data_IF_370436855742
#
_entry.id   IF_370436855742
#
_cell.length_a   1.000
_cell.length_b   1.000
_cell.length_c   1.000
_cell.angle_alpha   90.00
_cell.angle_beta   90.00
_cell.angle_gamma   90.00
#
_symmetry.space_group_name_H-M   'P 1'
#
loop_
_entity.id
_entity.type
_entity.pdbx_description
1 polymer ?
#
# COMPACT_ATOMS: atom_id res chain seq x y z
N UNK A 1 1.35 -14.70 3.33
CA UNK A 1 1.98 -13.72 4.27
C UNK A 1 1.35 -12.37 3.91
N UNK A 2 1.05 -11.96 2.39
CA UNK A 2 1.05 -10.84 1.91
C UNK A 2 -0.56 -10.37 2.80
N UNK A 3 -1.24 -11.35 2.74
CA UNK A 3 -2.85 -10.78 3.68
C UNK A 3 -2.98 -10.44 4.71
N UNK A 4 -2.38 -11.68 5.66
CA UNK A 4 -1.32 -11.31 6.82
C UNK A 4 -1.15 -10.22 7.27
N UNK A 5 0.03 -9.82 6.82
CA UNK A 5 0.93 -8.29 6.39
C UNK A 5 -0.05 -6.75 6.30
N UNK A 6 -1.46 -7.24 5.28
CA UNK A 6 -2.04 -6.02 4.92
C UNK A 6 -3.13 -6.19 5.89
N UNK A 7 -3.70 -7.26 6.58
CA UNK A 7 -4.07 -7.27 7.87
C UNK A 7 -4.19 -6.69 9.24
N UNK A 8 -2.64 -6.69 9.24
CA UNK A 8 -1.59 -6.18 10.13
C UNK A 8 -1.08 -4.72 10.15
N UNK A 9 -0.60 -4.16 8.94
CA UNK A 9 -1.14 -3.22 8.91
C UNK A 9 -2.30 -1.92 9.02
N UNK A 10 -3.25 -2.66 8.74
CA UNK A 10 -4.85 -2.23 8.99
C UNK A 10 -5.15 -1.79 10.27
N UNK A 11 -5.14 -2.92 11.27
CA UNK A 11 -4.66 -3.35 12.35
C UNK A 11 -4.03 -2.01 13.19
N UNK A 12 -3.06 -1.80 13.04
CA UNK A 12 -1.94 -0.90 13.23
C UNK A 12 -2.29 0.75 12.87
N UNK A 13 -3.01 0.57 11.49
CA UNK A 13 -3.77 1.79 11.54
C UNK A 13 -4.75 2.20 12.44
N UNK A 14 -5.92 1.25 12.41
CA UNK A 14 -7.03 1.65 13.20
C UNK A 14 -6.20 1.84 14.76
N UNK A 15 -5.82 1.22 15.56
CA UNK A 15 -4.89 1.95 16.50
C UNK A 15 -4.39 2.78 16.66
N UNK A 16 -3.83 3.37 15.94
CA UNK A 16 -2.57 4.39 15.83
C UNK A 16 -3.92 5.65 15.68
N UNK A 17 -4.73 5.86 14.82
CA UNK A 17 -6.04 5.99 14.50
C UNK A 17 -6.88 6.40 15.95
N UNK A 18 -7.11 5.75 16.48
CA UNK A 18 -8.22 5.66 17.86
C UNK A 18 -7.03 6.44 18.71
N UNK A 19 -5.91 6.26 19.42
CA UNK A 19 -5.09 6.61 20.13
C UNK A 19 -5.00 8.43 19.74
N UNK A 20 -4.95 8.32 18.29
CA UNK A 20 -4.67 9.74 18.09
C UNK A 20 -5.68 10.37 17.92
N UNK A 21 -6.75 10.55 18.17
CA UNK A 21 -8.17 10.96 17.55
C UNK A 21 -8.65 11.36 19.40
N UNK A 22 -8.14 9.95 20.74
CA UNK A 22 -8.28 10.58 22.17
C UNK A 22 -7.74 10.63 22.81
N UNK A 23 -6.30 10.91 22.50
CA UNK A 23 -5.17 11.15 23.61
C UNK A 23 -5.13 12.92 23.33
N UNK A 24 -4.76 12.93 24.28
CA UNK A 24 -4.86 14.69 24.03
C UNK A 24 -3.11 15.27 24.51
N UNK A 25 -2.36 15.82 23.82
CA UNK A 25 -0.91 16.36 24.47
C UNK A 25 -1.10 17.81 23.75
N UNK A 26 -0.11 18.92 24.78
CA UNK A 26 0.10 19.92 23.93
C UNK A 26 -1.50 20.34 23.53
N UNK A 27 -2.00 20.84 24.64
CA UNK A 27 -3.48 21.20 24.65
C UNK A 27 -3.82 20.98 23.38
N UNK A 28 -4.04 19.60 22.85
CA UNK A 28 -4.45 19.27 21.41
C UNK A 28 -4.52 17.74 21.40
N UNK A 29 -6.07 17.25 20.82
CA UNK A 29 -5.69 16.17 20.29
C UNK A 29 -4.53 15.71 19.41
N UNK A 30 -4.08 14.26 19.34
CA UNK A 30 -2.77 13.72 18.83
C UNK A 30 -2.89 14.07 16.99
N UNK A 31 -3.98 13.94 16.74
CA UNK A 31 -4.76 13.46 15.29
C UNK A 31 -4.75 15.18 14.83
N UNK A 32 -4.76 16.04 15.73
CA UNK A 32 -5.17 17.58 15.26
C UNK A 32 -3.36 18.53 15.27
N UNK A 33 -2.67 17.66 15.32
CA UNK A 33 -1.24 17.78 15.76
C UNK A 33 -0.74 17.67 13.96
N UNK A 34 0.39 18.91 13.22
CA UNK A 34 0.27 18.71 11.66
C UNK A 34 1.08 17.40 11.39
N UNK A 35 1.94 17.11 12.43
CA UNK A 35 3.54 16.12 12.28
C UNK A 35 2.63 15.12 12.35
N UNK A 36 1.83 14.48 13.39
CA UNK A 36 0.94 13.74 13.94
C UNK A 36 0.09 13.44 12.47
N UNK A 37 -0.53 14.26 11.88
CA UNK A 37 -1.60 13.67 11.06
C UNK A 37 -0.55 13.41 9.54
N UNK A 38 0.63 14.36 9.45
CA UNK A 38 1.74 13.60 8.17
C UNK A 38 1.84 12.23 8.41
N UNK A 39 2.26 11.69 9.88
CA UNK A 39 2.67 10.43 10.16
C UNK A 39 1.70 9.27 9.79
N UNK A 40 0.31 9.56 10.68
CA UNK A 40 -0.82 8.75 10.59
C UNK A 40 -1.33 8.49 8.83
N UNK A 41 -1.02 9.78 7.85
CA UNK A 41 -1.34 10.07 6.51
C UNK A 41 -0.39 8.59 5.96
N UNK A 42 0.89 8.86 6.17
CA UNK A 42 2.20 7.51 5.84
C UNK A 42 1.95 6.51 5.87
N UNK A 43 1.13 6.39 7.35
CA UNK A 43 0.54 4.48 7.46
C UNK A 43 -0.70 4.08 6.75
N UNK A 44 -1.49 5.21 6.93
CA UNK A 44 -2.53 4.91 5.77
C UNK A 44 -2.50 4.36 4.61
N UNK A 45 -2.14 5.34 3.82
CA UNK A 45 -1.51 5.25 2.16
C UNK A 45 -0.84 3.81 2.19
N UNK A 46 0.11 3.41 3.42
CA UNK A 46 0.54 2.13 3.12
C UNK A 46 -0.47 1.42 2.99
N UNK A 47 -1.21 0.99 3.93
CA UNK A 47 -1.90 -0.02 4.66
C UNK A 47 -2.91 -0.16 3.17
N UNK A 48 -3.44 0.77 2.93
CA UNK A 48 -4.96 0.84 1.54
C UNK A 48 -4.14 0.04 0.62
N UNK A 49 -2.34 0.80 0.05
CA UNK A 49 -1.72 -0.14 -1.14
C UNK A 49 -1.88 -1.35 -0.42
N UNK A 50 -1.42 -2.06 0.58
CA UNK A 50 -1.49 -3.31 0.65
C UNK A 50 -2.81 -4.11 0.77
N UNK A 51 -3.89 -3.09 1.06
CA UNK A 51 -5.24 -4.08 1.14
C UNK A 51 -5.58 -3.38 -0.49
N UNK A 52 -5.45 -2.95 -1.57
CA UNK A 52 -5.46 -3.26 -2.97
C UNK A 52 -5.24 -4.34 -3.89
N UNK A 53 -3.95 -4.28 -3.45
CA UNK A 53 -2.81 -5.67 -3.99
C UNK A 53 -3.73 -6.66 -3.73
N UNK A 54 -3.93 -6.68 -2.34
CA UNK A 54 -4.71 -8.23 -1.71
C UNK A 54 -6.03 -8.38 -2.57
N UNK A 55 -6.65 -7.65 -2.43
CA UNK A 55 -7.99 -7.87 -3.32
C UNK A 55 -8.08 -8.38 -4.59
N UNK A 56 -7.16 -7.32 -5.42
CA UNK A 56 -6.24 -7.59 -6.68
C UNK A 56 -5.66 -8.99 -7.20
N UNK A 57 -4.81 -9.37 -6.21
CA UNK A 57 -4.38 -10.76 -6.32
C UNK A 57 -5.07 -11.85 -6.00
N UNK A 58 -5.95 -11.65 -5.39
CA UNK A 58 -7.08 -12.64 -4.90
C UNK A 58 -8.65 -12.71 -6.47
N UNK A 59 -8.33 -11.85 -6.45
CA UNK A 59 -9.20 -11.60 -8.62
C UNK A 59 -7.90 -12.20 -9.12
N UNK A 60 -6.98 -11.84 -9.82
CA UNK A 60 -6.16 -12.95 -10.02
C UNK A 60 -6.21 -14.59 -10.11
N UNK A 61 -5.96 -14.78 -9.00
CA UNK A 61 -6.18 -16.28 -8.64
C UNK A 61 -7.39 -17.09 -8.35
N UNK A 62 -8.38 -16.39 -8.19
CA UNK A 62 -10.10 -16.43 -8.67
C UNK A 62 -10.09 -16.67 -10.16
N UNK A 63 -9.44 -15.62 -11.08
CA UNK A 63 -9.95 -16.28 -12.64
C UNK A 63 -9.01 -17.25 -13.28
N UNK A 64 -7.47 -17.49 -12.36
CA UNK A 64 -6.35 -18.73 -12.49
C UNK A 64 -6.93 -19.63 -12.55
N UNK A 65 -7.92 -19.82 -11.40
CA UNK A 65 -8.62 -21.65 -10.41
C UNK A 65 -9.76 -21.84 -11.34
N UNK A 66 -10.59 -20.92 -12.58
CA UNK A 66 -11.39 -20.91 -13.43
C UNK A 66 -10.69 -21.43 -14.39
N UNK A 67 -9.49 -21.36 -15.06
CA UNK A 67 -8.61 -22.19 -16.14
C UNK A 67 -7.95 -20.57 -17.09
N UNK A 68 -8.17 -19.15 -16.48
CA UNK A 68 -7.54 -18.19 -16.84
C UNK A 68 -6.30 -18.05 -16.98
N UNK A 69 -5.41 -18.61 -17.98
CA UNK A 69 -4.38 -18.81 -18.53
C UNK A 69 -3.06 -17.47 -18.23
N UNK A 70 -4.09 -16.70 -18.56
CA UNK A 70 -3.31 -14.90 -18.82
C UNK A 70 -3.29 -14.44 -16.95
N UNK A 71 -4.42 -14.62 -16.59
CA UNK A 71 -4.53 -14.00 -14.76
C UNK A 71 -3.58 -15.13 -14.08
N UNK A 72 -3.08 -16.46 -14.39
CA UNK A 72 -2.59 -16.98 -13.85
C UNK A 72 -1.07 -16.73 -14.16
N UNK A 73 -0.93 -16.10 -15.02
CA UNK A 73 0.75 -15.22 -15.24
C UNK A 73 0.65 -14.05 -14.81
N UNK A 74 -0.52 -12.99 -14.43
CA UNK A 74 -0.43 -12.15 -13.12
C UNK A 74 -0.46 -12.81 -12.21
N UNK A 75 -1.00 -13.69 -11.58
CA UNK A 75 -1.09 -14.05 -10.37
C UNK A 75 0.45 -14.55 -9.91
N UNK A 76 1.25 -14.71 -11.31
CA UNK A 76 2.63 -15.48 -10.90
C UNK A 76 3.31 -13.95 -10.48
N UNK A 77 3.27 -12.97 -11.20
CA UNK A 77 4.42 -12.38 -10.70
C UNK A 77 3.82 -11.38 -9.09
N UNK A 78 2.14 -11.02 -9.17
CA UNK A 78 1.73 -10.20 -7.96
C UNK A 78 1.71 -11.24 -7.04
N UNK A 79 1.40 -12.37 -6.71
CA UNK A 79 1.79 -12.97 -5.42
C UNK A 79 3.75 -12.26 -4.76
N UNK A 80 4.40 -12.58 -5.43
CA UNK A 80 5.76 -12.25 -4.90
C UNK A 80 5.98 -11.09 -4.45
N UNK A 81 5.05 -9.79 -5.73
CA UNK A 81 5.59 -8.48 -5.49
C UNK A 81 4.27 -7.99 -4.19
N UNK A 82 3.29 -9.19 -3.78
CA UNK A 82 2.48 -8.84 -2.46
C UNK A 82 3.22 -8.90 -1.68
N UNK A 83 3.69 -9.96 -1.37
CA UNK A 83 4.65 -10.84 -0.49
C UNK A 83 5.77 -9.43 0.11
N UNK A 84 6.29 -9.07 -1.09
CA UNK A 84 7.69 -8.41 -0.72
C UNK A 84 7.55 -6.93 0.18
N UNK A 85 6.23 -6.13 -0.32
CA UNK A 85 5.93 -5.20 -0.40
C UNK A 85 5.44 -4.93 0.95
N UNK A 86 4.03 -5.85 1.37
CA UNK A 86 3.51 -5.69 2.16
C UNK A 86 4.11 -6.24 3.93
N UNK A 87 4.84 -6.97 3.89
CA UNK A 87 5.51 -7.92 4.59
C UNK A 87 7.28 -6.84 5.25
N UNK A 88 7.31 -5.86 4.28
CA UNK A 88 8.00 -5.05 4.12
C UNK A 88 7.71 -3.53 4.96
N UNK A 89 6.35 -3.03 5.10
CA UNK A 89 5.41 -2.35 4.78
C UNK A 89 5.20 -2.53 6.38
N UNK A 90 4.60 -3.25 7.00
CA UNK A 90 3.70 -3.82 7.92
C UNK A 90 5.01 -3.72 8.94
N UNK A 91 6.32 -4.22 8.59
CA UNK A 91 7.17 -3.69 10.10
C UNK A 91 6.93 -1.97 9.87
N UNK A 92 7.04 -1.28 9.22
CA UNK A 92 7.17 -0.14 9.67
C UNK A 92 5.70 0.73 9.76
N UNK A 93 4.59 0.39 9.27
CA UNK A 93 3.40 1.16 10.15
C UNK A 93 3.21 0.15 11.60
N UNK A 94 3.43 -0.68 11.84
CA UNK A 94 3.41 -1.65 13.28
C UNK A 94 4.44 -0.62 13.85
N UNK A 95 5.66 -0.36 13.75
CA UNK A 95 6.45 0.38 14.67
C UNK A 95 6.05 2.08 14.53
N UNK A 96 5.52 2.63 13.31
CA UNK A 96 5.20 3.98 13.63
C UNK A 96 3.56 3.74 14.22
N UNK A 97 2.62 2.77 14.55
CA UNK A 97 1.96 2.80 15.68
C UNK A 97 1.92 2.62 16.83
N UNK A 98 3.06 1.81 17.47
CA UNK A 98 3.72 1.67 18.69
C UNK A 98 4.42 2.63 18.78
N UNK A 99 4.82 3.93 18.24
CA UNK A 99 5.66 5.21 18.59
C UNK A 99 4.21 5.98 18.53
N UNK A 100 3.25 5.96 17.86
CA UNK A 100 1.74 6.79 18.15
C UNK A 100 1.24 6.57 19.59
N UNK A 101 1.20 5.20 20.09
CA UNK A 101 0.97 5.42 21.59
C UNK A 101 1.68 5.30 22.21
N UNK A 102 2.67 5.98 22.13
CA UNK A 102 4.25 6.70 22.84
C UNK A 102 4.79 5.34 24.15
N UNK A 103 5.22 5.58 25.63
CA UNK A 103 5.40 4.73 26.06
C UNK A 103 4.52 3.64 26.16
N UNK A 104 3.17 3.23 26.12
CA UNK A 104 2.21 2.07 26.32
C UNK A 104 2.34 1.10 25.09
N UNK A 105 3.34 1.83 24.28
CA UNK A 105 3.46 1.27 22.79
C UNK A 105 4.15 -0.27 23.19
N UNK A 106 5.38 0.21 24.12
CA UNK A 106 6.40 -1.01 23.94
C UNK A 106 6.37 -1.91 24.90
N UNK A 107 5.37 -1.40 25.80
CA UNK A 107 5.26 -2.18 27.49
C UNK A 107 4.10 -3.60 26.82
N UNK A 108 4.62 -4.68 27.33
CA UNK A 108 4.01 -5.92 27.12
C UNK A 108 2.72 -6.02 27.51
N UNK A 109 1.98 -5.30 28.44
CA UNK A 109 0.40 -5.19 28.67
C UNK A 109 0.09 -4.45 27.44
N UNK A 110 0.19 -4.00 26.57
CA UNK A 110 -0.41 -3.76 25.34
C UNK A 110 0.01 -4.52 23.75
N UNK A 111 -0.67 -4.50 23.13
CA UNK A 111 -0.46 -5.36 21.81
C UNK A 111 0.45 -4.84 20.48
N UNK A 112 1.09 -3.74 20.78
CA UNK A 112 1.60 -3.18 19.91
C UNK A 112 2.84 -3.73 19.71
N UNK A 113 3.49 -3.88 20.79
CA UNK A 113 5.21 -4.82 20.34
C UNK A 113 4.64 -5.94 19.98
N UNK A 114 3.97 -6.51 20.46
CA UNK A 114 3.36 -8.39 19.81
C UNK A 114 3.40 -7.98 18.42
N UNK A 115 2.80 -6.98 17.80
CA UNK A 115 2.15 -6.55 16.30
C UNK A 115 3.35 -6.44 15.87
N UNK A 116 4.32 -5.85 16.55
CA UNK A 116 5.68 -5.42 15.48
C UNK A 116 6.52 -6.96 15.66
N UNK A 117 6.62 -7.13 16.29
CA UNK A 117 7.36 -8.99 16.29
C UNK A 117 6.76 -9.55 14.98
N UNK A 118 5.54 -9.91 15.01
CA UNK A 118 4.57 -10.28 14.31
C UNK A 118 4.69 -10.30 13.23
N UNK A 119 4.85 -8.83 12.63
CA UNK A 119 4.98 -8.21 11.15
C UNK A 119 6.41 -8.74 11.25
N UNK A 120 7.31 -8.60 11.55
CA UNK A 120 8.83 -9.08 11.24
C UNK A 120 8.90 -10.39 10.39
N UNK A 121 8.05 -11.62 11.72
CA UNK A 121 7.87 -12.78 11.04
C UNK A 121 7.32 -12.79 9.26
N UNK A 122 6.85 -11.73 8.58
CA UNK A 122 6.29 -11.77 7.47
C UNK A 122 7.84 -11.79 6.27
N UNK A 123 8.43 -11.13 6.96
CA UNK A 123 9.49 -10.97 6.01
C UNK A 123 10.92 -11.64 5.94
N UNK A 124 10.63 -12.49 6.52
CA UNK A 124 11.76 -13.60 7.28
C UNK A 124 11.43 -15.23 6.26
N UNK A 125 9.93 -15.33 6.88
CA UNK A 125 10.18 -17.17 6.74
C UNK A 125 9.26 -17.16 5.25
N UNK A 126 9.54 -18.00 4.57
CA UNK A 126 9.18 -18.18 2.88
C UNK A 126 10.20 -17.86 1.90
N UNK A 127 11.10 -17.54 2.14
CA UNK A 127 11.73 -16.50 1.61
C UNK A 127 11.95 -15.46 2.53
N UNK A 128 13.16 -14.52 2.25
CA UNK A 128 13.66 -12.99 2.90
C UNK A 128 13.23 -12.34 1.55
N UNK A 129 13.22 -10.95 2.06
CA UNK A 129 13.02 -10.01 1.19
C UNK A 129 14.01 -9.87 -0.29
N UNK A 130 15.41 -9.99 -0.01
CA UNK A 130 15.77 -10.65 -1.21
C UNK A 130 15.87 -11.67 -2.15
N UNK A 131 15.63 -12.92 -1.48
CA UNK A 131 14.94 -13.71 -2.21
C UNK A 131 13.15 -13.86 -3.23
N UNK A 132 12.57 -12.70 -2.31
CA UNK A 132 11.47 -12.77 -3.35
C UNK A 132 10.97 -11.68 -3.89
N UNK A 133 12.22 -10.84 -4.10
CA UNK A 133 12.63 -9.55 -4.93
C UNK A 133 13.54 -10.54 -6.68
N UNK A 134 14.54 -11.49 -6.37
CA UNK A 134 14.76 -12.29 -7.40
C UNK A 134 13.59 -13.09 -7.73
N UNK A 135 12.66 -13.68 -7.21
CA UNK A 135 11.73 -14.85 -7.67
C UNK A 135 10.84 -13.22 -8.62
N UNK A 136 10.54 -12.13 -7.92
CA UNK A 136 9.76 -11.20 -9.42
C UNK A 136 11.24 -10.54 -10.87
N UNK A 137 12.14 -11.22 -10.54
CA UNK A 137 12.56 -11.02 -11.75
C UNK A 137 12.96 -12.11 -12.52
N UNK A 138 13.02 -13.63 -11.46
CA UNK A 138 12.71 -14.60 -12.47
C UNK A 138 11.18 -14.94 -13.11
N UNK A 139 10.14 -14.35 -12.57
CA UNK A 139 8.59 -14.46 -13.05
C UNK A 139 8.81 -13.79 -14.23
N UNK A 140 9.43 -12.15 -14.63
CA UNK A 140 9.77 -11.55 -15.62
C UNK A 140 10.87 -12.35 -17.05
N UNK A 141 11.50 -12.76 -16.20
CA UNK A 141 12.60 -13.28 -17.12
C UNK A 141 12.11 -14.71 -17.95
N UNK A 142 11.72 -15.56 -16.87
CA UNK A 142 11.15 -16.65 -17.71
C UNK A 142 9.54 -16.80 -17.97
N UNK A 143 9.08 -16.53 -17.54
CA UNK A 143 7.55 -16.79 -17.35
C UNK A 143 6.64 -15.74 -18.34
N UNK A 144 7.81 -14.96 -18.77
CA UNK A 144 6.44 -13.04 -19.28
C UNK A 144 5.30 -13.27 -18.40
N UNK A 145 5.67 -12.97 -17.07
CA UNK A 145 4.49 -12.41 -16.54
C UNK A 145 4.25 -11.02 -16.36
N UNK A 146 5.27 -10.09 -16.63
CA UNK A 146 5.37 -8.87 -16.69
C UNK A 146 4.73 -7.74 -17.92
N UNK A 147 4.73 -8.58 -19.39
CA UNK A 147 3.90 -8.28 -20.59
C UNK A 147 2.55 -9.08 -20.07
N UNK A 148 1.92 -9.99 -19.37
CA UNK A 148 0.40 -9.64 -18.65
C UNK A 148 0.12 -9.19 -17.54
N UNK A 149 1.08 -8.54 -16.81
CA UNK A 149 0.68 -7.56 -16.09
C UNK A 149 0.40 -6.41 -16.01
N UNK A 150 1.12 -5.69 -17.46
CA UNK A 150 1.12 -4.77 -17.72
C UNK A 150 -0.04 -4.57 -18.74
N UNK A 151 -0.57 -5.64 -19.66
CA UNK A 151 -1.48 -5.70 -20.16
C UNK A 151 -3.07 -5.31 -18.91
N UNK A 152 -2.92 -6.05 -18.23
CA UNK A 152 -4.09 -6.36 -17.12
C UNK A 152 -3.78 -4.46 -16.19
N UNK A 153 -2.74 -3.69 -16.30
CA UNK A 153 -2.99 -2.65 -15.86
C UNK A 153 -3.39 -1.33 -16.70
N UNK A 154 -3.26 -2.10 -17.96
CA UNK A 154 -3.68 -0.86 -18.80
C UNK A 154 -5.37 -0.98 -18.90
N UNK A 155 -5.55 -2.52 -18.81
CA UNK A 155 -7.42 -2.95 -19.13
C UNK A 155 -7.71 -1.73 -17.18
N UNK A 156 -7.20 -2.03 -16.28
CA UNK A 156 -8.00 -1.71 -15.56
C UNK A 156 -7.45 -0.21 -15.30
N UNK A 157 -6.50 0.65 -16.27
CA UNK A 157 -6.08 2.04 -15.86
C UNK A 157 -7.85 2.98 -17.15
N UNK A 158 -7.65 1.88 -18.30
CA UNK A 158 -8.81 2.26 -19.21
C UNK A 158 -10.43 2.22 -18.78
N UNK A 159 -10.23 1.72 -17.33
CA UNK A 159 -11.76 1.45 -16.88
C UNK A 159 -11.60 2.95 -16.02
N UNK A 160 -10.72 3.41 -15.49
CA UNK A 160 -10.27 4.50 -14.45
C UNK A 160 -11.07 5.75 -14.70
N UNK A 161 -12.13 6.14 -15.18
CA UNK A 161 -12.97 7.38 -15.64
C UNK A 161 -13.35 8.29 -14.61
N UNK A 162 -13.10 7.98 -13.46
CA UNK A 162 -13.45 8.89 -12.38
C UNK A 162 -12.66 9.86 -12.16
N UNK A 163 -11.39 9.95 -12.26
CA UNK A 163 -9.88 11.14 -12.15
C UNK A 163 -9.30 10.46 -13.10
N UNK A 164 -9.42 10.82 -14.55
CA UNK A 164 -8.59 10.82 -15.40
C UNK A 164 -6.95 11.52 -15.51
N UNK A 165 -7.21 12.04 -14.67
CA UNK A 165 -5.51 12.68 -14.40
C UNK A 165 -5.10 12.19 -13.28
N UNK A 166 -5.50 11.84 -12.19
CA UNK A 166 -4.77 10.47 -11.47
C UNK A 166 -4.38 9.30 -11.96
N UNK A 167 -5.45 9.11 -13.15
CA UNK A 167 -5.49 7.61 -13.64
C UNK A 167 -4.04 7.88 -14.66
N UNK A 168 -4.27 8.96 -15.37
CA UNK A 168 -2.91 9.02 -15.76
C UNK A 168 -2.01 8.76 -15.71
N UNK A 169 -1.40 9.63 -14.41
CA UNK A 169 -0.70 9.48 -13.87
C UNK A 169 0.22 8.45 -13.12
N UNK A 170 -0.83 7.59 -12.83
CA UNK A 170 -0.84 6.54 -11.56
C UNK A 170 -0.45 4.98 -13.26
N UNK A 171 -0.84 5.21 -14.40
CA UNK A 171 -0.60 4.55 -15.66
C UNK A 171 0.37 5.20 -15.96
N UNK A 172 0.87 6.45 -16.46
CA UNK A 172 2.57 6.43 -16.39
C UNK A 172 3.45 6.07 -15.68
N UNK A 173 3.18 6.47 -14.55
CA UNK A 173 4.20 5.75 -13.26
C UNK A 173 4.34 4.35 -13.29
N UNK A 174 3.68 3.31 -13.81
CA UNK A 174 3.35 2.14 -13.54
C UNK A 174 4.28 1.43 -14.96
N UNK A 175 3.64 2.31 -16.02
CA UNK A 175 4.58 1.74 -17.17
C UNK A 175 6.71 2.29 -17.21
N UNK A 176 6.55 3.50 -16.81
CA UNK A 176 8.40 3.62 -15.99
C UNK A 176 8.76 2.64 -15.51
N UNK A 177 8.11 1.54 -14.50
CA UNK A 177 8.53 1.85 -13.26
C UNK A 177 8.47 -0.52 -13.72
N UNK A 178 7.94 -0.48 -14.96
CA UNK A 178 7.85 -1.79 -15.53
C UNK A 178 8.90 -1.83 -16.74
N UNK A 179 9.33 -0.65 -16.97
CA UNK A 179 10.50 -0.66 -18.14
C UNK A 179 11.97 -1.16 -17.33
N UNK A 180 11.61 -0.34 -16.07
CA UNK A 180 13.40 -0.70 -15.25
C UNK A 180 13.07 -1.75 -14.69
N UNK A 181 11.87 -2.42 -14.25
CA UNK A 181 11.87 -3.88 -13.83
C UNK A 181 12.60 -4.92 -15.23
N UNK A 182 11.96 -4.60 -16.14
CA UNK A 182 12.43 -5.13 -17.32
C UNK A 182 13.61 -5.56 -17.23
N UNK A 183 14.20 -4.37 -17.42
CA UNK A 183 15.69 -3.66 -17.51
C UNK A 183 16.82 -4.66 -16.73
N UNK A 184 16.50 -4.73 -15.17
CA UNK A 184 16.83 -5.12 -14.07
C UNK A 184 16.54 -6.56 -14.62
N UNK A 185 15.76 -7.45 -14.88
CA UNK A 185 14.99 -8.70 -14.86
C UNK A 185 15.88 -9.11 -15.75
N UNK A 186 16.47 -8.74 -17.15
CA UNK A 186 17.74 -8.77 -18.23
C UNK A 186 18.86 -8.58 -18.02
N UNK A 187 19.25 -7.77 -17.13
CA UNK A 187 20.54 -7.48 -17.24
C UNK A 187 21.36 -8.01 -16.16
N UNK A 188 22.07 -9.20 -15.52
CA UNK A 188 22.58 -9.55 -14.45
C UNK A 188 23.46 -8.74 -13.42
N UNK A 189 24.20 -7.82 -14.23
CA UNK A 189 25.12 -6.34 -13.55
C UNK A 189 24.33 -6.02 -12.70
N UNK A 190 22.89 -6.04 -13.33
CA UNK A 190 21.92 -4.80 -12.22
C UNK A 190 21.21 -5.56 -11.50
N UNK A 191 21.11 -7.36 -11.27
CA UNK A 191 21.05 -7.55 -9.81
C UNK A 191 20.27 -7.36 -8.42
N UNK A 192 21.71 -5.86 -8.05
CA UNK A 192 21.41 -4.81 -6.83
C UNK A 192 19.84 -4.48 -6.78
N UNK A 193 19.76 -3.75 -8.04
CA UNK A 193 18.51 -3.40 -8.00
C UNK A 193 17.44 -3.68 -7.95
N UNK A 194 16.96 -5.15 -8.36
CA UNK A 194 16.21 -5.94 -8.15
C UNK A 194 14.78 -5.66 -6.80
N UNK A 195 15.23 -5.14 -6.15
CA UNK A 195 14.65 -4.93 -4.48
C UNK A 195 14.06 -3.55 -4.86
N UNK A 196 14.67 -2.75 -6.05
CA UNK A 196 13.81 -1.28 -6.12
C UNK A 196 13.17 -1.50 -7.12
N UNK A 197 13.28 -1.95 -8.34
CA UNK A 197 12.44 -2.61 -9.36
C UNK A 197 11.32 -2.96 -9.13
N UNK A 198 11.19 -4.02 -8.06
CA UNK A 198 10.36 -4.67 -7.53
C UNK A 198 9.27 -3.75 -6.85
N UNK A 199 9.70 -3.16 -6.07
CA UNK A 199 9.47 -1.72 -5.08
C UNK A 199 8.52 -1.03 -6.19
N UNK A 200 9.59 -0.20 -6.96
CA UNK A 200 8.83 0.80 -8.10
C UNK A 200 7.42 0.19 -8.60
N UNK A 201 7.42 -1.08 -9.48
CA UNK A 201 6.32 -2.07 -10.19
C UNK A 201 4.96 -2.23 -9.37
N UNK A 202 5.34 -2.65 -7.85
CA UNK A 202 4.44 -2.78 -6.62
C UNK A 202 3.46 -1.31 -6.42
N UNK A 203 4.47 -0.38 -6.24
CA UNK A 203 3.97 0.96 -5.91
C UNK A 203 2.85 1.52 -7.43
N UNK A 204 3.55 1.57 -8.34
CA UNK A 204 2.83 1.95 -9.79
C UNK A 204 1.65 0.94 -9.86
N UNK A 205 1.60 -0.31 -9.64
CA UNK A 205 -0.01 -1.49 -10.27
C UNK A 205 -0.72 -0.87 -8.49
N UNK A 206 -0.60 -1.06 -7.50
CA UNK A 206 -0.85 -0.20 -6.55
C UNK A 206 -1.78 0.87 -6.92
N UNK A 207 -0.98 2.09 -7.65
CA UNK A 207 -1.52 3.55 -7.83
C UNK A 207 -3.02 3.07 -8.76
N UNK A 208 -2.46 2.43 -9.80
CA UNK A 208 -3.41 2.02 -11.06
C UNK A 208 -4.81 1.70 -10.35
N UNK A 209 -4.53 0.09 -9.79
CA UNK A 209 -5.48 -0.15 -8.84
C UNK A 209 -6.58 0.32 -7.90
N UNK A 210 -5.76 1.51 -7.60
CA UNK A 210 -6.63 2.81 -6.41
C UNK A 210 -7.22 3.40 -7.58
N UNK A 211 -6.95 4.03 -9.16
CA UNK A 211 -8.13 4.58 -9.50
C UNK A 211 -9.09 4.28 -9.99
N UNK A 212 -8.82 2.81 -10.48
CA UNK A 212 -9.39 1.83 -10.83
C UNK A 212 -10.99 1.50 -9.97
N UNK A 213 -10.09 1.34 -8.43
CA UNK A 213 -11.19 1.39 -7.25
C UNK A 213 -12.13 2.56 -7.27
N UNK A 214 -11.77 3.71 -6.77
CA UNK A 214 -12.05 5.35 -7.41
C UNK A 214 -13.01 4.65 -8.41
N UNK A 215 -12.98 4.55 -9.32
CA UNK A 215 -14.18 4.78 -10.45
C UNK A 215 -15.25 4.18 -9.85
N UNK A 216 -14.78 2.48 -9.44
CA UNK A 216 -15.83 1.73 -9.12
C UNK A 216 -17.03 1.97 -8.08
N UNK A 217 -16.15 2.81 -7.12
CA UNK A 217 -16.90 3.71 -5.91
C UNK A 217 -18.07 4.75 -6.23
N UNK A 218 -17.51 5.42 -7.39
CA UNK A 218 -18.15 6.74 -8.06
C UNK A 218 -19.37 6.22 -8.41
N UNK A 219 -19.14 4.93 -9.11
CA UNK A 219 -20.19 4.19 -10.21
C UNK A 219 -21.38 3.77 -9.58
N UNK A 220 -20.97 3.57 -8.00
CA UNK A 220 -21.99 3.26 -6.92
C UNK A 220 -22.72 4.51 -6.26
N UNK A 221 -22.21 5.78 -6.29
CA UNK A 221 -21.95 6.55 -5.48
C UNK A 221 -22.09 6.81 -3.96
N UNK A 222 -20.74 5.79 -3.89
CA UNK A 222 -20.04 5.81 -2.33
C UNK A 222 -19.97 6.95 -2.09
N UNK A 223 -19.97 7.13 -0.75
CA UNK A 223 -19.30 8.27 0.22
C UNK A 223 -17.61 8.46 0.50
N UNK A 224 -17.03 6.99 -0.12
CA UNK A 224 -15.64 7.62 -0.32
C UNK A 224 -15.29 7.61 -1.64
N UNK A 225 -16.03 7.47 -2.48
CA UNK A 225 -15.85 8.52 -3.72
C UNK A 225 -14.50 9.32 -3.96
N UNK A 226 -13.14 9.89 -4.54
CA UNK A 226 -12.13 10.40 -5.09
C UNK A 226 -11.29 10.17 -3.91
N UNK A 227 -11.81 9.53 -2.61
CA UNK A 227 -10.36 9.45 -1.84
C UNK A 227 -9.32 7.82 -2.24
N UNK A 228 -9.60 7.23 -3.17
CA UNK A 228 -8.83 6.29 -3.40
C UNK A 228 -7.79 6.73 -4.69
N UNK A 229 -8.41 8.07 -5.08
CA UNK A 229 -7.50 8.40 -6.35
C UNK A 229 -6.70 9.85 -5.61
N UNK A 230 -7.02 10.05 -4.42
CA UNK A 230 -5.85 10.93 -3.71
C UNK A 230 -5.01 10.35 -3.14
N UNK A 231 -4.96 8.89 -2.42
CA UNK A 231 -4.37 7.86 -2.11
C UNK A 231 -2.93 7.74 -3.12
N UNK A 232 -3.86 7.18 -5.07
CA UNK A 232 -3.03 6.71 -5.36
C UNK A 232 -2.22 8.47 -5.85
N UNK A 233 -2.46 9.38 -6.11
CA UNK A 233 -1.62 10.66 -6.37
C UNK A 233 -0.67 10.52 -5.27
N UNK A 234 -0.69 10.61 -3.79
CA UNK A 234 0.17 10.31 -2.85
C UNK A 234 1.43 8.90 -2.78
N UNK A 235 0.73 8.06 -3.44
CA UNK A 235 1.86 6.80 -3.43
C UNK A 235 2.88 7.37 -4.83
N UNK A 236 2.01 7.65 -5.89
CA UNK A 236 2.95 8.51 -7.13
C UNK A 236 3.78 9.21 -6.82
N UNK A 237 3.12 10.30 -5.84
CA UNK A 237 4.07 11.46 -5.67
C UNK A 237 5.53 11.50 -4.43
N UNK A 238 5.14 9.91 -3.32
CA UNK A 238 5.98 9.94 -2.42
C UNK A 238 6.32 9.10 -3.05
N UNK A 239 6.20 7.94 -3.59
CA UNK A 239 7.31 6.77 -3.67
C UNK A 239 7.36 6.20 -5.10
N UNK A 240 7.55 6.63 -6.18
CA UNK A 240 8.06 7.14 -7.64
C UNK A 240 8.17 8.69 -7.93
N UNK A 241 7.84 9.75 -7.54
CA UNK A 241 8.43 10.72 -7.84
C UNK A 241 9.47 11.44 -7.68
N UNK A 242 10.52 12.50 -7.70
CA UNK A 242 11.91 12.71 -7.58
C UNK A 242 11.23 13.58 -6.39
N UNK A 243 12.12 13.49 -5.31
CA UNK A 243 11.39 14.46 -4.42
C UNK A 243 12.96 14.78 -3.72
N UNK A 244 12.98 16.38 -4.02
CA UNK A 244 13.85 17.31 -3.07
C UNK A 244 13.19 17.32 -1.84
N UNK A 245 14.12 16.70 -1.22
CA UNK A 245 14.52 16.49 1.09
C UNK A 245 14.09 18.12 1.14
N UNK A 246 14.56 18.81 0.57
CA UNK A 246 14.18 20.39 1.25
C UNK A 246 12.78 21.36 0.90
N UNK A 247 12.29 20.83 -0.32
CA UNK A 247 10.63 21.03 -0.55
C UNK A 247 9.91 20.90 0.68
N UNK A 248 9.20 21.74 1.14
CA UNK A 248 8.30 22.00 2.21
C UNK A 248 6.76 20.59 1.96
N UNK A 249 6.27 20.48 2.32
CA UNK A 249 4.86 20.16 2.44
C UNK A 249 4.21 20.13 0.97
N UNK A 250 3.31 19.37 0.51
CA UNK A 250 2.65 19.74 -1.22
C UNK A 250 1.30 19.76 0.10
N UNK A 251 0.32 20.23 -1.11
CA UNK A 251 -0.79 20.47 -0.95
C UNK A 251 -1.78 19.02 -0.95
N UNK A 252 -1.29 18.00 -1.02
CA UNK A 252 -2.24 16.73 -0.26
C UNK A 252 -2.03 16.30 0.96
N UNK A 253 -0.77 17.06 1.71
CA UNK A 253 -1.17 17.44 3.44
C UNK A 253 -2.39 18.14 3.74
N UNK A 254 -2.47 19.26 2.73
CA UNK A 254 -3.71 19.78 3.28
C UNK A 254 -5.16 18.74 3.50
N UNK A 255 -4.98 17.80 2.26
CA UNK A 255 -6.28 16.83 2.62
C UNK A 255 -6.49 16.05 3.42
N UNK A 256 -5.12 15.50 4.18
CA UNK A 256 -4.63 14.53 5.48
C UNK A 256 -6.02 14.60 6.02
N UNK A 257 -6.92 15.77 6.93
CA UNK A 257 -7.65 16.07 7.76
C UNK A 257 -8.68 14.82 7.43
N UNK A 258 -9.86 14.98 6.04
CA UNK A 258 -10.55 14.91 6.07
C UNK A 258 -10.44 13.04 5.71
N UNK A 259 -9.33 13.06 4.57
CA UNK A 259 -9.20 11.34 4.66
C UNK A 259 -9.00 10.50 5.76
N UNK A 260 -8.47 11.03 6.76
CA UNK A 260 -8.19 10.35 8.56
C UNK A 260 -9.66 9.94 8.81
N UNK A 261 -10.19 11.31 8.69
CA UNK A 261 -11.19 11.50 9.64
C UNK A 261 -12.51 9.99 9.23
N UNK A 262 -12.65 10.12 7.86
CA UNK A 262 -13.45 9.03 6.76
C UNK A 262 -12.65 7.73 7.55
N UNK A 263 -11.35 7.59 7.42
CA UNK A 263 -10.60 6.22 7.54
C UNK A 263 -10.88 5.56 9.06
N UNK A 264 -11.64 6.84 9.61
CA UNK A 264 -11.69 6.26 11.22
C UNK A 264 -13.39 5.75 11.16
N UNK A 265 -14.06 6.27 10.56
CA UNK A 265 -15.53 5.91 10.57
C UNK A 265 -16.03 4.58 9.86
N UNK A 266 -14.84 3.71 9.44
CA UNK A 266 -15.16 2.65 8.76
C UNK A 266 -14.36 1.26 10.15
N UNK A 267 -13.75 1.99 10.95
CA UNK A 267 -12.97 1.02 12.27
C UNK A 267 -13.83 0.52 12.86
N UNK A 268 -14.51 -1.12 12.78
CA UNK A 268 -15.61 -1.94 14.07
C UNK A 268 -14.96 -1.10 15.13
N UNK A 269 -15.80 -1.04 16.01
CA UNK A 269 -15.87 -0.58 17.46
C UNK A 269 -15.75 0.51 17.81
N UNK A 270 -15.75 1.89 16.78
CA UNK A 270 -15.21 3.01 17.03
C UNK A 270 -16.56 3.44 18.08
N UNK A 271 -17.71 3.15 18.31
CA UNK A 271 -18.84 3.56 18.92
C UNK A 271 -18.63 2.32 20.34
N UNK A 272 -18.25 1.15 20.07
CA UNK A 272 -18.07 0.38 21.45
C UNK A 272 -16.73 0.90 22.26
N UNK A 273 -15.52 1.61 21.49
CA UNK A 273 -14.65 1.66 22.89
C UNK A 273 -14.69 3.03 23.28
N UNK A 274 -16.10 3.98 22.97
CA UNK A 274 -16.39 5.14 23.44
C UNK A 274 -16.76 5.55 24.68
N UNK A 275 -17.68 4.15 24.63
CA UNK A 275 -18.04 4.03 25.88
C UNK A 275 -17.44 3.35 27.42
N UNK A 276 -16.27 3.20 27.12
CA UNK A 276 -15.42 2.65 28.38
C UNK A 276 -14.51 3.89 28.79
#
# INVERSE_FOLDING_TARGET
NGVRSAGMMRRSVNEALFIARNRTAFGKRLIDLPLMRRQLMKMLVTAEQGRSMVFQTARALEAADKGDARMAKVLRIMTPLLKFRTCRDARKVAGDAMEVRGGCGYIEEWSDARVLRDAHLGSIWEGTSNIVALDVSRAVKREDALTHLSAYMEELSAQSDGDAAAAGRAREAYFRAAEFLDGVAHDRDREADARQAASAVYNGASAVVMCWEDARLRERSNSYAGDRARLSDAVVAHKLGLRDPLRGTSDAEAEAPDILARALADAPGADALAAE
#
